data_IF_437052488912
#
_entry.id   IF_437052488912
#
_cell.length_a   1.000
_cell.length_b   1.000
_cell.length_c   1.000
_cell.angle_alpha   90.00
_cell.angle_beta   90.00
_cell.angle_gamma   90.00
#
_symmetry.space_group_name_H-M   'P 1'
#
loop_
_entity.id
_entity.type
_entity.pdbx_description
1 polymer ?
#
# COMPACT_ATOMS: atom_id res chain seq x y z
N UNK A 1 -0.20 -26.80 -15.99
CA UNK A 1 0.72 -25.62 -15.96
C UNK A 1 0.63 -24.86 -16.82
N UNK A 2 -0.13 -24.16 -17.41
CA UNK A 2 -0.64 -23.28 -18.04
C UNK A 2 -1.33 -22.53 -17.33
N UNK A 3 -2.40 -22.97 -16.61
CA UNK A 3 -3.15 -21.87 -15.92
C UNK A 3 -1.80 -21.54 -14.49
N UNK A 4 -1.33 -21.69 -13.99
CA UNK A 4 -0.27 -21.33 -13.23
C UNK A 4 0.47 -19.84 -12.87
N UNK A 5 1.18 -20.05 -15.31
CA UNK A 5 1.46 -18.91 -15.63
C UNK A 5 0.28 -17.93 -15.48
N UNK A 6 -0.37 -18.01 -16.18
CA UNK A 6 -1.76 -17.22 -16.36
C UNK A 6 -2.01 -16.55 -15.01
N UNK A 7 -2.58 -17.13 -13.89
CA UNK A 7 -2.65 -16.81 -12.54
C UNK A 7 -1.84 -15.63 -11.97
N UNK A 8 -0.55 -16.44 -12.82
CA UNK A 8 0.60 -15.08 -12.13
C UNK A 8 0.83 -14.27 -12.72
N UNK A 9 0.65 -13.81 -14.32
CA UNK A 9 0.89 -12.82 -15.02
C UNK A 9 -0.19 -11.88 -14.69
N UNK A 10 -1.52 -12.24 -14.29
CA UNK A 10 -3.01 -11.32 -13.88
C UNK A 10 -2.33 -10.59 -12.85
N UNK A 11 -1.89 -11.43 -11.54
CA UNK A 11 -1.60 -10.88 -10.17
C UNK A 11 -0.58 -9.66 -10.53
N UNK A 12 0.70 -9.85 -11.42
CA UNK A 12 1.47 -8.68 -11.91
C UNK A 12 0.95 -7.76 -12.76
N UNK A 13 0.26 -7.93 -13.75
CA UNK A 13 -0.65 -7.23 -14.13
C UNK A 13 -1.91 -5.97 -13.10
N UNK A 14 -2.40 -6.69 -12.09
CA UNK A 14 -2.99 -6.06 -10.92
C UNK A 14 -2.18 -5.10 -9.71
N UNK A 15 -0.74 -6.04 -9.60
CA UNK A 15 0.14 -5.07 -9.03
C UNK A 15 0.63 -3.74 -9.85
N UNK A 16 0.80 -3.80 -11.28
CA UNK A 16 1.22 -2.56 -11.83
C UNK A 16 0.15 -1.56 -12.22
N UNK A 17 -1.37 -2.15 -12.10
CA UNK A 17 -2.74 -1.01 -11.77
C UNK A 17 -2.84 -0.33 -10.91
N UNK A 18 -2.11 -1.16 -9.71
CA UNK A 18 -2.24 -0.51 -8.18
C UNK A 18 -1.03 0.22 -8.01
N UNK A 19 -1.15 1.64 -7.27
CA UNK A 19 -0.52 2.55 -6.45
C UNK A 19 -0.60 1.87 -4.71
N UNK A 20 0.33 0.97 -4.44
CA UNK A 20 0.60 0.16 -3.33
C UNK A 20 1.95 1.02 -2.88
N UNK A 21 1.97 1.48 -1.73
CA UNK A 21 2.99 2.06 -0.49
C UNK A 21 3.67 0.82 0.44
N UNK A 22 4.39 0.71 0.43
CA UNK A 22 5.14 -0.22 1.50
C UNK A 22 6.01 0.50 2.04
N UNK A 23 6.54 0.23 3.82
CA UNK A 23 7.27 0.73 4.70
C UNK A 23 7.29 -0.49 5.79
N UNK A 24 7.81 -0.05 6.53
CA UNK A 24 8.18 -0.91 7.91
C UNK A 24 7.86 0.58 9.26
N UNK A 25 7.24 -0.43 9.94
CA UNK A 25 7.02 0.13 11.26
C UNK A 25 7.35 -0.20 12.51
N UNK A 26 7.35 0.55 13.45
CA UNK A 26 7.52 -0.52 15.07
C UNK A 26 6.34 0.22 15.67
N UNK A 27 5.71 -0.84 16.02
CA UNK A 27 4.77 -0.91 16.87
C UNK A 27 5.23 -0.16 18.63
N UNK A 28 4.10 1.01 18.42
CA UNK A 28 4.78 1.59 20.06
C UNK A 28 3.97 0.93 21.17
N UNK A 29 2.83 -0.01 21.01
CA UNK A 29 2.70 -0.69 22.36
C UNK A 29 3.36 -2.15 22.31
N UNK A 30 3.85 -2.84 21.88
CA UNK A 30 4.36 -3.93 21.66
C UNK A 30 6.12 -4.22 21.24
N UNK A 31 6.40 -2.80 20.84
CA UNK A 31 7.79 -2.57 20.30
C UNK A 31 8.26 -3.85 19.29
N UNK A 32 7.20 -4.45 18.71
CA UNK A 32 7.68 -5.41 17.54
C UNK A 32 7.48 -4.67 16.30
N UNK A 33 9.03 -4.85 15.45
CA UNK A 33 8.57 -4.31 13.96
C UNK A 33 7.68 -4.90 13.00
N UNK A 34 7.13 -4.26 11.85
CA UNK A 34 6.54 -5.01 11.25
C UNK A 34 6.59 -4.73 9.78
N UNK A 35 6.54 -5.15 8.47
CA UNK A 35 5.86 -4.41 7.11
C UNK A 35 4.84 -4.39 6.78
N UNK A 36 4.32 -3.37 6.24
CA UNK A 36 3.02 -3.00 5.83
C UNK A 36 3.24 -2.83 4.10
N UNK A 37 2.12 -2.93 3.33
CA UNK A 37 1.56 -2.37 2.20
C UNK A 37 0.49 -1.79 2.18
N UNK A 38 0.16 -1.04 1.69
CA UNK A 38 -0.97 0.40 1.71
C UNK A 38 -1.54 0.77 0.73
N UNK A 39 -2.67 0.11 0.45
CA UNK A 39 -3.36 0.56 -0.96
C UNK A 39 -3.62 1.90 -1.27
N UNK A 40 -2.94 2.71 -2.14
CA UNK A 40 -3.56 4.13 -1.95
C UNK A 40 -4.70 4.40 -3.03
N UNK A 41 -4.32 3.79 -4.50
CA UNK A 41 -5.26 3.75 -5.36
C UNK A 41 -5.59 2.77 -6.09
N UNK A 42 -6.51 2.32 -6.51
CA UNK A 42 -6.21 0.38 -7.64
C UNK A 42 -7.60 0.01 -7.42
N UNK A 43 -7.73 -1.72 -7.89
CA UNK A 43 -8.36 -2.52 -8.05
C UNK A 43 -8.21 -2.83 -6.62
N UNK A 44 -9.24 -2.66 -5.70
CA UNK A 44 -9.62 -3.77 -4.05
C UNK A 44 -10.03 -5.56 -4.58
N UNK A 45 -8.99 -5.68 -5.03
CA UNK A 45 -8.67 -7.52 -5.10
C UNK A 45 -7.99 -7.87 -3.83
N UNK A 46 -7.88 -7.61 -2.62
CA UNK A 46 -7.53 -8.22 -1.75
C UNK A 46 -6.46 -9.50 -1.75
N UNK A 47 -7.25 -10.44 -2.04
CA UNK A 47 -7.02 -11.44 -1.97
C UNK A 47 -5.57 -11.81 -3.15
N UNK A 48 -5.53 -11.02 -4.06
CA UNK A 48 -4.72 -11.15 -4.91
C UNK A 48 -3.12 -10.86 -4.38
N UNK A 49 -3.72 -9.40 -3.90
CA UNK A 49 -2.93 -8.44 -3.43
C UNK A 49 -2.25 -9.00 -2.46
N UNK A 50 -2.35 -9.21 -1.44
CA UNK A 50 -2.07 -9.79 -0.67
C UNK A 50 -0.71 -11.62 -0.56
N UNK A 51 -1.38 -11.91 -1.92
CA UNK A 51 -0.43 -12.84 -2.62
C UNK A 51 0.97 -12.55 -3.16
N UNK A 52 0.78 -10.97 -3.12
CA UNK A 52 1.79 -10.06 -4.13
C UNK A 52 2.86 -9.77 -3.21
N UNK A 53 1.92 -9.19 -1.89
CA UNK A 53 2.66 -8.24 -0.95
C UNK A 53 3.20 -9.63 0.18
N UNK A 54 3.20 -10.71 0.09
CA UNK A 54 3.66 -11.51 1.20
C UNK A 54 4.45 -11.25 2.35
N UNK A 55 4.12 -11.18 3.43
CA UNK A 55 4.78 -11.05 4.61
C UNK A 55 4.57 -9.98 5.22
N UNK A 56 3.58 -8.73 4.35
CA UNK A 56 3.13 -7.45 4.76
C UNK A 56 1.73 -7.54 5.68
N UNK A 57 1.40 -6.64 6.36
CA UNK A 57 0.26 -6.48 6.37
C UNK A 57 -0.14 -5.50 5.41
N UNK A 58 -1.71 -6.07 4.81
CA UNK A 58 -2.65 -5.28 3.90
C UNK A 58 -3.39 -4.19 4.85
N UNK A 59 -3.55 -2.95 3.80
CA UNK A 59 -4.43 -2.07 4.22
C UNK A 59 -4.58 -1.68 3.13
N UNK A 60 -6.60 -0.99 3.38
CA UNK A 60 -7.09 -0.52 2.07
C UNK A 60 -7.49 0.99 2.93
N UNK A 61 -7.04 1.40 4.33
CA UNK A 61 -7.37 2.18 5.05
C UNK A 61 -6.20 3.40 4.92
N UNK A 62 -6.49 4.41 3.82
CA UNK A 62 -6.17 5.61 3.23
C UNK A 62 -6.67 6.45 3.08
N UNK A 63 -6.14 7.47 3.58
CA UNK A 63 -7.17 9.27 3.38
C UNK A 63 -6.31 10.20 2.56
N UNK A 64 -6.59 9.94 1.63
CA UNK A 64 -6.10 11.24 1.17
C UNK A 64 -6.30 13.15 1.51
N UNK A 65 -5.19 13.37 2.10
CA UNK A 65 -5.26 14.62 3.02
C UNK A 65 -5.13 16.07 1.86
N UNK A 66 -3.58 15.24 1.35
CA UNK A 66 -3.80 17.10 0.27
C UNK A 66 -2.97 16.48 -0.70
N UNK A 67 -3.42 17.24 -2.29
CA UNK A 67 -3.07 16.80 -3.27
C UNK A 67 -2.16 18.38 -3.91
N UNK A 68 -1.57 18.18 -4.19
CA UNK A 68 -0.39 19.15 -4.95
C UNK A 68 0.27 19.16 -6.27
N UNK A 69 -0.26 19.55 -7.44
CA UNK A 69 0.18 19.48 -8.73
C UNK A 69 1.56 20.54 -8.96
N UNK A 70 2.45 20.07 -9.39
CA UNK A 70 3.65 21.03 -9.79
C UNK A 70 4.50 20.48 -11.05
N UNK A 71 5.50 21.44 -11.29
CA UNK A 71 5.88 20.87 -12.58
C UNK A 71 5.20 21.04 -13.80
N UNK A 72 4.21 21.74 -13.81
CA UNK A 72 3.03 22.16 -14.92
C UNK A 72 2.13 20.61 -15.46
N UNK A 73 2.35 20.40 -14.27
CA UNK A 73 1.06 18.83 -14.20
C UNK A 73 1.99 17.77 -14.43
N UNK A 74 2.88 17.65 -14.20
CA UNK A 74 3.38 16.24 -14.15
C UNK A 74 4.24 16.21 -13.08
N UNK A 75 4.31 16.65 -11.99
CA UNK A 75 4.22 15.61 -10.98
C UNK A 75 2.85 15.84 -9.97
N UNK A 76 2.34 14.64 -9.29
CA UNK A 76 1.16 14.93 -8.18
C UNK A 76 1.94 14.77 -6.56
N UNK A 77 2.02 15.57 -6.04
CA UNK A 77 2.68 15.19 -4.53
C UNK A 77 1.12 15.03 -4.02
N UNK A 78 1.33 13.60 -3.36
CA UNK A 78 0.06 13.63 -2.69
C UNK A 78 0.33 13.54 -0.66
N UNK A 79 0.05 13.98 -0.21
CA UNK A 79 -0.33 13.83 1.27
C UNK A 79 -1.31 12.79 1.91
N UNK A 80 -0.58 11.46 2.22
CA UNK A 80 -2.00 10.50 2.63
C UNK A 80 -1.56 10.33 4.27
N UNK A 81 -2.62 9.77 5.01
CA UNK A 81 -2.89 9.45 6.14
C UNK A 81 -2.83 8.42 5.93
N UNK A 82 -2.14 7.15 6.55
CA UNK A 82 -2.31 5.37 6.28
C UNK A 82 -2.59 4.76 7.42
N UNK A 83 -3.95 3.68 8.00
CA UNK A 83 -3.50 3.31 9.13
C UNK A 83 -3.85 1.90 9.25
N UNK A 84 -2.68 1.07 9.79
CA UNK A 84 -2.19 0.06 9.52
C UNK A 84 -2.28 -0.78 11.06
N UNK A 85 -2.64 -1.93 10.71
CA UNK A 85 -3.22 -2.93 12.22
C UNK A 85 -1.84 -4.00 12.71
N UNK A 86 -1.64 -3.27 13.48
CA UNK A 86 0.14 -4.19 13.87
C UNK A 86 -0.44 -5.69 13.91
N UNK A 87 0.53 -6.44 13.27
CA UNK A 87 0.04 -8.39 13.27
C UNK A 87 0.17 -8.67 14.36
N UNK A 88 1.34 -8.07 15.34
CA UNK A 88 1.27 -8.89 16.57
C UNK A 88 0.53 -8.61 18.20
N UNK A 89 0.20 -7.18 18.02
CA UNK A 89 -0.88 -6.86 19.19
C UNK A 89 -2.48 -6.51 18.39
N UNK A 90 -2.73 -6.03 17.55
CA UNK A 90 -3.97 -5.36 16.73
C UNK A 90 -4.18 -4.19 17.15
N UNK A 91 -3.03 -3.36 17.35
CA UNK A 91 -3.77 -1.85 17.49
C UNK A 91 -3.15 -1.40 16.20
N UNK A 92 -3.90 -0.28 15.96
CA UNK A 92 -3.95 0.59 15.16
C UNK A 92 -3.46 1.94 14.70
N UNK A 93 -1.85 1.70 13.92
CA UNK A 93 -1.19 2.47 13.83
C UNK A 93 -1.57 3.75 12.50
N UNK A 94 -1.66 5.02 12.92
CA UNK A 94 -1.82 5.75 11.99
C UNK A 94 -1.04 6.78 11.70
N UNK A 95 -0.22 7.10 10.73
CA UNK A 95 0.99 8.11 10.22
C UNK A 95 0.94 9.01 8.79
N UNK A 96 1.65 10.14 8.53
CA UNK A 96 1.37 10.76 7.08
C UNK A 96 2.39 10.14 6.71
N UNK A 97 2.29 10.30 5.37
CA UNK A 97 3.14 9.49 4.23
C UNK A 97 3.13 11.07 2.58
N UNK A 98 3.97 11.05 2.24
CA UNK A 98 4.28 11.80 1.05
C UNK A 98 4.66 11.14 0.02
N UNK A 99 3.44 10.92 -0.82
CA UNK A 99 3.95 10.13 -2.14
C UNK A 99 3.84 11.46 -3.68
N UNK A 100 5.18 10.88 -4.32
CA UNK A 100 5.40 11.86 -5.66
C UNK A 100 4.97 10.59 -6.96
N UNK A 101 3.61 11.06 -7.36
CA UNK A 101 3.18 10.14 -8.67
C UNK A 101 3.62 11.42 -9.79
N UNK A 102 3.96 10.39 -10.82
CA UNK A 102 4.10 11.06 -12.20
C UNK A 102 2.82 10.92 -12.98
N UNK A 103 2.33 11.82 -13.08
CA UNK A 103 1.15 11.53 -14.22
C UNK A 103 1.65 10.53 -15.86
#
# INVERSE_FOLDING_TARGET
>A
MKDRLEMRQMRLQMAAANHVVTGEKSCILCSKDFEYAALVSGVKNVEDLSSIYKGKVFTDQVVVLKKSIVNNGALHIVDVEITVKCPHCQSNHRFNQFLTLQS
#
